data_IF_159397193853
#
_entry.id   IF_159397193853
#
_cell.length_a   1.000
_cell.length_b   1.000
_cell.length_c   1.000
_cell.angle_alpha   90.00
_cell.angle_beta   90.00
_cell.angle_gamma   90.00
#
_symmetry.space_group_name_H-M   'P 1'
#
loop_
_entity.id
_entity.type
_entity.pdbx_description
1 polymer ?
#
# COMPACT_ATOMS: atom_id res chain seq x y z
N UNK A 1 17.02 11.40 -9.69
CA UNK A 1 17.41 12.99 -10.10
C UNK A 1 19.34 12.04 -10.64
N UNK A 2 19.24 12.67 -11.71
CA UNK A 2 21.15 12.68 -12.04
C UNK A 2 21.82 12.82 -11.16
N UNK A 3 23.12 12.25 -10.85
CA UNK A 3 24.60 12.14 -10.50
C UNK A 3 24.90 13.28 -11.17
N UNK A 4 24.77 14.78 -10.75
CA UNK A 4 25.81 16.01 -11.34
C UNK A 4 27.32 15.73 -11.75
N UNK A 5 27.31 16.16 -12.22
CA UNK A 5 28.67 15.65 -13.62
C UNK A 5 29.93 16.03 -12.28
N UNK A 6 30.91 15.14 -12.22
CA UNK A 6 31.72 15.18 -11.09
C UNK A 6 32.79 16.73 -11.11
N UNK A 7 32.82 17.20 -12.36
CA UNK A 7 33.79 18.62 -12.83
C UNK A 7 32.98 19.65 -12.00
N UNK A 8 31.63 19.34 -11.33
CA UNK A 8 30.66 20.58 -11.53
C UNK A 8 30.23 20.38 -9.78
N UNK A 9 30.59 20.09 -9.18
CA UNK A 9 30.43 19.31 -7.62
C UNK A 9 30.71 20.60 -6.75
N UNK A 10 30.07 21.14 -5.88
CA UNK A 10 29.55 21.58 -4.73
C UNK A 10 30.65 21.83 -3.75
N UNK A 11 31.57 20.47 -3.14
CA UNK A 11 32.67 20.26 -2.33
C UNK A 11 33.85 19.72 -3.68
N UNK A 12 34.99 19.91 -3.24
CA UNK A 12 36.14 19.62 -4.30
C UNK A 12 37.13 19.02 -2.89
N UNK A 13 37.26 17.95 -3.27
CA UNK A 13 38.49 17.24 -2.39
C UNK A 13 39.98 17.69 -2.84
N UNK A 14 40.32 18.54 -2.13
CA UNK A 14 41.51 18.59 -2.53
C UNK A 14 43.06 17.93 -1.66
N UNK A 15 42.68 17.42 -0.81
CA UNK A 15 43.57 16.03 -0.13
C UNK A 15 42.74 15.21 0.67
N UNK A 16 43.50 13.71 0.87
CA UNK A 16 42.77 12.95 1.25
C UNK A 16 43.66 11.78 1.89
N UNK A 17 43.62 11.51 3.37
CA UNK A 17 43.98 10.31 4.45
C UNK A 17 42.89 9.41 4.79
N UNK A 18 43.35 8.03 4.08
CA UNK A 18 42.54 6.70 4.64
C UNK A 18 43.62 6.28 5.19
N UNK A 19 42.71 5.61 6.34
CA UNK A 19 43.52 4.40 7.57
C UNK A 19 42.31 2.82 7.43
N UNK A 20 42.90 2.68 7.27
CA UNK A 20 42.13 0.98 7.47
C UNK A 20 41.97 0.32 9.21
N UNK A 21 41.26 0.16 9.43
CA UNK A 21 40.50 0.22 10.79
C UNK A 21 39.75 -0.94 11.02
N UNK A 22 40.35 -2.20 10.65
CA UNK A 22 39.90 -3.47 10.87
C UNK A 22 38.87 -3.42 9.57
N UNK A 23 37.56 -3.66 10.17
CA UNK A 23 36.29 -3.48 8.80
C UNK A 23 35.60 -2.64 8.52
N UNK A 24 36.27 -1.57 8.98
CA UNK A 24 36.20 0.18 8.19
C UNK A 24 37.17 0.76 8.05
N UNK A 25 37.06 1.84 6.82
CA UNK A 25 38.49 3.12 6.59
C UNK A 25 38.03 4.08 6.68
N UNK A 26 38.83 4.49 8.08
CA UNK A 26 38.53 6.17 8.33
C UNK A 26 39.08 6.93 7.44
N UNK A 27 38.51 8.10 6.51
CA UNK A 27 39.09 8.98 5.87
C UNK A 27 38.67 10.00 6.10
N UNK A 28 39.98 10.79 6.11
CA UNK A 28 40.11 12.72 6.54
C UNK A 28 39.98 12.94 5.15
N UNK A 29 39.53 14.19 4.90
CA UNK A 29 39.81 14.99 3.77
C UNK A 29 40.24 16.05 3.71
N UNK A 30 40.41 16.97 3.12
CA UNK A 30 40.25 18.29 3.44
C UNK A 30 40.03 19.04 1.63
N UNK A 31 38.55 20.21 2.20
CA UNK A 31 37.99 19.54 1.48
C UNK A 31 37.31 21.46 0.96
N UNK A 32 37.39 21.75 -0.32
CA UNK A 32 36.93 23.24 -1.11
C UNK A 32 35.24 22.96 -0.69
N UNK A 33 34.83 23.96 -0.28
CA UNK A 33 33.54 24.44 0.57
C UNK A 33 33.22 26.06 -0.15
N UNK A 34 32.70 25.97 -1.26
CA UNK A 34 32.27 28.00 -1.80
C UNK A 34 33.39 28.46 -1.98
N UNK A 35 34.49 27.82 -1.69
CA UNK A 35 36.43 28.53 -1.69
C UNK A 35 36.68 28.27 -0.58
N UNK A 36 36.20 27.77 0.68
CA UNK A 36 36.84 28.00 1.97
C UNK A 36 36.90 26.44 1.87
N UNK A 37 38.18 26.24 2.84
CA UNK A 37 38.71 24.86 3.12
C UNK A 37 38.33 24.67 4.86
N UNK A 38 37.95 23.33 4.57
CA UNK A 38 37.08 22.50 5.91
C UNK A 38 37.47 21.06 6.01
N UNK A 39 38.07 20.58 6.89
CA UNK A 39 37.96 19.06 7.20
C UNK A 39 36.43 18.44 7.05
N UNK A 40 36.69 16.82 6.12
CA UNK A 40 35.44 16.31 5.95
C UNK A 40 35.85 15.33 5.95
N UNK A 41 35.54 14.44 7.56
CA UNK A 41 35.89 12.89 7.86
C UNK A 41 34.50 12.07 7.32
N UNK A 42 34.51 11.21 6.82
CA UNK A 42 33.64 9.96 7.35
C UNK A 42 34.50 8.67 6.99
N UNK A 43 33.46 7.86 7.70
CA UNK A 43 33.72 6.37 7.89
C UNK A 43 33.23 5.55 5.86
N UNK A 44 34.71 4.83 5.06
CA UNK A 44 34.46 4.34 3.97
C UNK A 44 34.11 2.84 4.41
N UNK A 45 32.94 2.34 3.92
CA UNK A 45 32.13 1.31 4.25
C UNK A 45 31.69 0.61 2.80
N UNK A 46 32.12 -0.92 2.42
CA UNK A 46 31.12 -1.15 1.45
C UNK A 46 29.91 -1.61 1.61
N UNK A 47 29.48 -1.66 0.63
CA UNK A 47 27.76 -1.55 0.42
C UNK A 47 27.71 -3.10 0.73
N UNK A 48 26.21 -3.14 1.83
CA UNK A 48 25.73 -4.13 2.12
C UNK A 48 24.30 -4.57 1.62
N UNK A 49 23.56 -5.72 2.00
CA UNK A 49 22.39 -6.26 1.27
C UNK A 49 21.63 -6.14 3.01
N UNK A 50 20.51 -6.27 2.89
CA UNK A 50 19.69 -6.59 3.90
C UNK A 50 18.46 -7.24 2.91
N UNK A 51 18.38 -8.27 3.55
CA UNK A 51 16.70 -9.26 3.04
C UNK A 51 15.54 -9.72 4.65
N UNK A 52 14.45 -9.16 3.76
CA UNK A 52 13.08 -9.00 4.37
C UNK A 52 12.84 -10.72 3.42
N UNK A 53 12.79 -12.05 4.19
CA UNK A 53 12.85 -13.43 3.96
C UNK A 53 11.25 -13.75 4.81
N UNK A 54 10.48 -13.79 4.21
CA UNK A 54 9.33 -15.02 4.30
C UNK A 54 9.50 -16.39 4.04
N UNK A 55 8.63 -17.31 4.73
CA UNK A 55 8.95 -18.62 4.95
C UNK A 55 7.89 -18.90 5.72
N UNK A 56 7.03 -19.77 4.81
CA UNK A 56 5.63 -20.04 5.70
C UNK A 56 4.34 -19.13 5.79
N UNK A 57 4.90 -18.15 5.46
CA UNK A 57 3.48 -17.01 5.65
C UNK A 57 4.31 -16.25 7.22
N UNK A 58 5.67 -16.54 7.70
CA UNK A 58 6.38 -15.66 8.59
C UNK A 58 7.59 -15.39 8.17
N UNK A 59 7.75 -13.94 8.67
CA UNK A 59 8.88 -13.63 8.57
C UNK A 59 10.45 -13.75 9.61
N UNK A 60 11.56 -14.10 8.57
CA UNK A 60 12.32 -14.25 9.43
C UNK A 60 13.25 -13.43 9.75
N UNK A 61 13.05 -13.29 11.16
CA UNK A 61 13.89 -12.24 11.88
C UNK A 61 15.61 -12.93 12.32
N UNK A 62 16.69 -11.88 12.55
CA UNK A 62 17.56 -12.45 13.59
C UNK A 62 17.62 -11.77 14.85
N UNK A 63 17.07 -12.25 15.75
CA UNK A 63 18.36 -11.89 17.31
C UNK A 63 19.69 -11.65 17.09
N UNK A 64 20.27 -10.54 17.12
CA UNK A 64 21.99 -10.45 16.96
C UNK A 64 22.63 -9.95 18.33
N UNK A 65 23.40 -10.23 18.92
CA UNK A 65 23.88 -9.57 19.65
C UNK A 65 24.90 -8.30 19.31
N UNK A 66 24.77 -7.02 19.21
CA UNK A 66 25.49 -6.00 18.64
C UNK A 66 26.24 -5.68 19.91
N UNK A 67 27.41 -5.96 19.45
CA UNK A 67 28.43 -5.63 20.52
C UNK A 67 28.60 -3.86 21.11
N UNK A 68 28.37 -3.25 19.95
CA UNK A 68 29.17 -1.20 19.95
C UNK A 68 27.70 -1.04 20.79
N UNK A 69 26.47 -1.80 21.16
CA UNK A 69 25.41 -0.88 22.06
C UNK A 69 24.92 -1.97 23.09
N UNK A 70 26.15 -3.18 23.35
CA UNK A 70 25.69 -4.32 24.39
C UNK A 70 24.35 -5.18 24.82
N UNK A 71 23.58 -5.18 23.75
CA UNK A 71 22.33 -5.60 23.95
C UNK A 71 21.82 -6.74 22.68
N UNK A 72 20.59 -7.07 22.47
CA UNK A 72 20.32 -8.14 21.54
C UNK A 72 19.31 -7.51 21.05
N UNK A 73 19.32 -6.97 19.55
CA UNK A 73 18.56 -6.48 18.51
C UNK A 73 17.69 -7.21 17.80
N UNK A 74 16.72 -6.90 17.32
CA UNK A 74 15.69 -7.92 15.92
C UNK A 74 16.15 -6.84 15.06
N UNK A 75 16.78 -7.46 13.83
CA UNK A 75 17.15 -7.12 12.55
C UNK A 75 16.47 -8.16 11.52
N UNK A 76 16.58 -7.59 10.56
CA UNK A 76 16.72 -8.49 9.15
C UNK A 76 17.84 -9.03 8.74
N UNK A 77 18.52 -10.39 8.31
CA UNK A 77 19.79 -11.15 7.67
C UNK A 77 19.94 -10.02 6.74
N UNK A 78 21.28 -10.07 6.68
CA UNK A 78 22.23 -9.42 5.52
C UNK A 78 23.67 -9.37 6.23
N UNK A 79 24.39 -9.12 5.31
CA UNK A 79 26.00 -8.58 5.06
C UNK A 79 26.23 -7.53 4.05
N UNK A 80 27.72 -8.09 4.00
CA UNK A 80 28.78 -7.18 3.05
C UNK A 80 28.27 -7.37 1.34
N UNK A 81 28.10 -6.86 0.53
CA UNK A 81 28.48 -7.30 -0.69
C UNK A 81 29.58 -7.49 -1.32
N UNK A 82 30.70 -8.98 -1.59
CA UNK A 82 31.78 -8.69 -2.18
C UNK A 82 32.39 -8.16 -3.57
N UNK A 83 33.63 -7.33 -3.65
CA UNK A 83 34.07 -6.83 -4.84
C UNK A 83 33.72 -7.76 -6.19
N UNK A 84 32.79 -7.04 -6.85
CA UNK A 84 32.32 -7.76 -8.44
C UNK A 84 31.10 -8.69 -8.08
N UNK A 85 30.67 -8.90 -6.93
CA UNK A 85 29.19 -9.89 -6.33
C UNK A 85 27.82 -9.05 -6.80
N UNK A 86 26.95 -9.58 -7.52
CA UNK A 86 25.68 -9.48 -7.52
C UNK A 86 25.27 -8.90 -6.47
N UNK A 87 24.57 -7.62 -6.29
CA UNK A 87 23.11 -7.70 -5.52
C UNK A 87 22.19 -8.86 -4.89
N UNK A 88 21.93 -9.65 -5.84
CA UNK A 88 20.97 -10.67 -5.58
C UNK A 88 22.13 -12.09 -5.10
N UNK A 89 23.28 -11.88 -5.54
CA UNK A 89 23.72 -12.96 -5.50
C UNK A 89 24.56 -12.84 -3.78
N UNK A 90 24.80 -11.78 -3.70
CA UNK A 90 24.76 -11.62 -1.62
C UNK A 90 23.56 -11.77 -1.13
N UNK A 91 22.65 -11.17 -1.61
CA UNK A 91 21.59 -11.33 -0.91
C UNK A 91 21.03 -13.24 -0.73
N UNK A 92 20.91 -14.13 -1.35
CA UNK A 92 21.14 -15.13 -1.35
C UNK A 92 21.75 -15.89 -0.41
N UNK A 93 23.24 -15.45 -0.89
CA UNK A 93 24.38 -16.24 0.33
C UNK A 93 24.01 -15.60 1.48
N UNK A 94 24.27 -14.41 2.21
CA UNK A 94 23.79 -14.03 3.17
C UNK A 94 22.48 -14.61 3.88
N UNK A 95 21.75 -14.63 3.17
CA UNK A 95 20.08 -15.33 3.98
C UNK A 95 20.55 -17.15 4.22
N UNK A 96 21.18 -17.72 3.25
CA UNK A 96 21.69 -18.86 3.47
C UNK A 96 22.50 -19.20 4.48
N UNK A 97 23.37 -18.38 4.59
CA UNK A 97 24.71 -18.40 5.67
C UNK A 97 23.65 -17.98 7.17
N UNK A 98 23.26 -16.90 7.30
CA UNK A 98 22.61 -16.54 8.27
C UNK A 98 21.18 -17.54 9.13
N UNK A 99 20.56 -17.62 8.23
CA UNK A 99 19.13 -17.99 8.41
C UNK A 99 18.97 -19.91 7.61
N UNK A 100 19.47 -20.12 7.09
CA UNK A 100 19.45 -21.43 6.36
C UNK A 100 18.53 -21.48 5.12
N UNK A 101 17.87 -20.20 5.18
CA UNK A 101 16.78 -20.37 4.13
C UNK A 101 17.06 -20.22 2.56
N UNK A 102 16.29 -20.51 1.80
CA UNK A 102 16.90 -20.65 0.68
C UNK A 102 15.52 -20.03 -0.46
N UNK A 103 15.46 -18.88 -1.50
CA UNK A 103 14.93 -18.85 -2.17
C UNK A 103 14.97 -18.17 -3.70
N UNK A 104 14.51 -19.30 -4.70
CA UNK A 104 14.83 -19.10 -5.38
C UNK A 104 14.80 -17.81 -7.12
N UNK A 105 13.80 -16.84 -6.19
CA UNK A 105 13.99 -15.59 -6.80
C UNK A 105 14.01 -14.17 -5.19
N UNK A 106 14.71 -13.36 -5.39
CA UNK A 106 14.72 -12.32 -4.70
C UNK A 106 13.90 -10.69 -5.79
N UNK A 107 13.13 -10.35 -4.89
CA UNK A 107 12.40 -8.65 -5.08
C UNK A 107 13.56 -7.93 -4.66
N UNK A 108 14.14 -7.05 -5.44
CA UNK A 108 14.42 -5.66 -5.31
C UNK A 108 13.98 -4.59 -4.60
N UNK A 109 13.89 -4.36 -4.19
CA UNK A 109 13.10 -2.96 -2.86
C UNK A 109 13.87 -1.74 -2.91
N UNK A 110 15.25 -2.10 -3.90
CA UNK A 110 15.92 -0.69 -4.36
C UNK A 110 16.75 -0.41 -2.79
N UNK A 111 17.99 1.01 -2.98
CA UNK A 111 18.33 0.73 -1.85
C UNK A 111 18.66 2.15 -1.22
N UNK A 112 19.31 2.02 0.07
CA UNK A 112 19.39 3.63 1.00
C UNK A 112 20.22 3.51 1.60
N UNK A 113 20.95 4.57 2.01
CA UNK A 113 22.09 5.11 2.57
C UNK A 113 21.66 5.31 4.21
N UNK A 114 22.23 4.71 5.29
CA UNK A 114 21.86 4.36 6.70
C UNK A 114 22.28 5.80 7.75
N UNK A 115 23.41 6.56 6.87
CA UNK A 115 23.86 7.78 7.40
C UNK A 115 24.54 8.52 6.27
N UNK A 116 24.44 8.74 5.46
CA UNK A 116 25.22 9.55 4.36
C UNK A 116 25.94 11.10 4.83
N UNK A 117 25.95 11.51 6.17
CA UNK A 117 26.33 12.42 6.90
C UNK A 117 27.64 11.96 7.31
N UNK A 118 27.82 10.74 7.87
CA UNK A 118 28.94 9.83 8.29
C UNK A 118 29.70 8.67 7.50
N UNK A 119 29.08 8.50 6.91
CA UNK A 119 29.51 7.15 5.67
C UNK A 119 28.94 7.09 4.57
N UNK A 120 29.66 6.12 3.27
CA UNK A 120 29.08 6.17 2.04
C UNK A 120 28.44 4.49 1.95
N UNK A 121 28.49 4.38 3.35
CA UNK A 121 28.15 2.79 3.05
C UNK A 121 26.02 3.08 2.27
N UNK A 122 26.02 2.33 1.09
CA UNK A 122 25.31 1.99 0.89
C UNK A 122 24.54 0.30 0.78
N UNK A 123 23.23 0.57 1.55
CA UNK A 123 22.54 -0.61 1.95
C UNK A 123 21.59 -1.31 0.94
N UNK A 124 21.87 -2.10 -0.02
CA UNK A 124 20.42 -2.66 -1.25
C UNK A 124 19.70 -3.64 -0.33
N UNK A 125 18.16 -3.28 -0.76
CA UNK A 125 17.22 -4.10 0.35
C UNK A 125 16.45 -5.19 -0.86
N UNK A 126 16.24 -5.85 -0.20
CA UNK A 126 15.73 -7.19 -0.98
C UNK A 126 14.84 -7.86 -0.13
N UNK A 127 13.65 -8.59 -1.16
CA UNK A 127 12.76 -9.70 -0.20
C UNK A 127 12.83 -10.77 -0.88
N UNK A 128 12.70 -11.94 -0.20
CA UNK A 128 12.39 -13.16 -0.43
C UNK A 128 11.92 -14.46 -0.10
N UNK A 129 10.92 -14.40 -1.09
CA UNK A 129 9.91 -15.95 -0.71
C UNK A 129 10.46 -17.20 -0.62
N UNK A 130 10.82 -17.20 0.39
CA UNK A 130 11.41 -18.78 0.83
C UNK A 130 11.11 -19.53 0.62
N UNK A 131 11.46 -21.25 -0.10
CA UNK A 131 10.72 -22.25 -0.60
C UNK A 131 11.32 -22.86 0.35
N UNK A 132 12.86 -23.24 0.99
CA UNK A 132 13.22 -24.30 1.95
C UNK A 132 14.14 -23.85 3.02
N UNK A 133 14.48 -24.55 3.89
CA UNK A 133 15.62 -24.18 4.97
C UNK A 133 16.40 -25.28 5.25
N UNK A 134 17.49 -24.97 5.26
CA UNK A 134 18.48 -25.83 5.28
C UNK A 134 19.33 -25.52 6.83
N UNK A 135 20.16 -26.00 7.01
CA UNK A 135 21.37 -25.55 8.28
C UNK A 135 21.91 -24.44 8.38
N UNK A 136 21.73 -23.60 9.05
CA UNK A 136 22.48 -22.27 8.26
C UNK A 136 24.13 -22.60 9.17
N UNK A 137 24.71 -21.55 8.15
CA UNK A 137 26.18 -21.76 8.22
C UNK A 137 27.04 -20.49 8.96
N UNK A 138 26.54 -20.13 9.53
CA UNK A 138 26.69 -18.78 10.55
C UNK A 138 27.95 -18.77 11.16
N UNK A 139 28.68 -17.51 10.82
CA UNK A 139 30.14 -17.16 11.61
C UNK A 139 30.11 -17.19 12.83
N UNK A 140 31.60 -17.53 13.39
CA UNK A 140 31.62 -17.77 14.86
C UNK A 140 31.56 -15.95 15.34
N UNK A 141 31.66 -15.41 14.93
CA UNK A 141 31.36 -14.46 14.95
C UNK A 141 30.40 -13.60 15.14
N UNK A 142 29.82 -14.16 15.06
CA UNK A 142 28.02 -13.63 14.87
C UNK A 142 27.30 -14.54 16.00
N UNK A 143 26.71 -13.50 16.73
CA UNK A 143 26.32 -14.25 17.89
C UNK A 143 24.77 -13.87 17.25
N UNK A 144 23.97 -14.88 16.55
CA UNK A 144 22.60 -14.79 16.21
C UNK A 144 21.49 -15.56 16.01
N UNK A 145 20.59 -15.66 16.09
CA UNK A 145 19.54 -16.48 16.41
C UNK A 145 18.03 -16.01 15.62
N UNK A 146 17.72 -17.20 14.17
CA UNK A 146 16.86 -16.84 13.64
C UNK A 146 15.28 -17.00 14.35
N UNK A 147 14.65 -16.25 14.08
CA UNK A 147 13.38 -16.13 14.78
C UNK A 147 12.18 -15.86 13.46
N UNK A 148 11.09 -16.60 13.91
CA UNK A 148 10.28 -17.18 13.08
C UNK A 148 8.70 -15.77 13.92
N UNK A 149 8.43 -14.79 12.85
CA UNK A 149 7.17 -14.42 13.67
C UNK A 149 6.35 -14.03 12.43
N UNK A 150 5.35 -13.99 12.56
CA UNK A 150 4.08 -13.13 11.81
C UNK A 150 4.20 -11.82 11.31
N UNK A 151 3.63 -11.34 10.45
CA UNK A 151 3.32 -10.01 10.07
C UNK A 151 3.08 -9.04 11.46
N UNK A 152 2.24 -9.28 11.73
CA UNK A 152 1.61 -8.61 13.08
C UNK A 152 2.54 -8.78 13.79
N UNK A 153 3.05 -9.38 14.69
CA UNK A 153 4.13 -9.63 15.73
C UNK A 153 5.22 -9.04 15.00
N UNK A 154 6.06 -9.15 13.86
CA UNK A 154 6.80 -7.85 13.65
C UNK A 154 5.79 -6.30 13.60
N UNK A 155 5.32 -6.06 13.35
CA UNK A 155 4.56 -4.94 13.18
C UNK A 155 4.64 -4.31 14.48
N UNK A 156 3.91 -5.23 15.27
CA UNK A 156 3.69 -4.95 16.80
C UNK A 156 5.46 -4.86 17.83
N UNK A 157 6.51 -5.15 17.49
CA UNK A 157 7.83 -4.90 17.84
C UNK A 157 8.09 -3.79 17.36
N UNK A 158 7.58 -3.26 15.90
CA UNK A 158 8.05 -1.88 15.61
C UNK A 158 6.82 -0.94 16.08
N UNK A 159 5.81 -1.08 16.53
CA UNK A 159 5.27 0.04 17.15
C UNK A 159 5.90 -0.22 18.77
N UNK A 160 5.96 -0.91 18.74
CA UNK A 160 6.71 -0.90 20.51
C UNK A 160 7.81 -0.30 20.81
N UNK A 161 8.52 -0.09 19.32
CA UNK A 161 10.22 0.55 19.24
C UNK A 161 11.43 -0.73 19.61
N UNK A 162 10.60 -1.47 19.37
CA UNK A 162 11.37 -2.44 19.78
C UNK A 162 12.38 -3.28 18.85
N UNK A 163 11.58 -2.88 17.74
CA UNK A 163 12.45 -3.13 16.11
C UNK A 163 13.21 -2.02 15.92
N UNK A 164 14.79 -1.64 15.74
CA UNK A 164 15.31 -0.48 15.31
C UNK A 164 16.53 -0.59 14.19
N UNK A 165 16.35 -2.08 13.27
CA UNK A 165 16.76 -2.05 12.63
C UNK A 165 16.35 -1.39 11.13
N UNK A 166 17.18 -0.13 11.30
CA UNK A 166 16.74 0.74 10.01
C UNK A 166 17.00 0.06 8.79
N UNK A 167 17.99 -0.44 8.25
CA UNK A 167 17.27 -0.99 6.97
C UNK A 167 15.99 -1.83 6.60
N UNK A 168 15.90 -2.57 8.35
CA UNK A 168 14.55 -3.25 8.04
C UNK A 168 13.39 -2.65 8.49
N UNK A 169 13.24 -1.81 9.15
CA UNK A 169 12.42 -0.99 8.80
C UNK A 169 12.02 -0.47 7.65
N UNK A 170 12.61 0.14 6.39
CA UNK A 170 12.35 0.43 5.48
C UNK A 170 12.30 -0.43 4.43
N UNK A 171 13.00 -1.90 4.35
CA UNK A 171 12.48 -3.18 3.12
C UNK A 171 11.15 -3.70 4.02
N UNK A 172 10.93 -3.35 5.25
CA UNK A 172 9.12 -3.64 5.80
C UNK A 172 8.38 -2.79 5.11
N UNK A 173 8.41 -1.84 4.86
CA UNK A 173 7.47 -0.75 4.42
C UNK A 173 7.78 -0.72 3.23
N UNK A 174 8.52 -0.66 2.35
CA UNK A 174 8.96 -0.74 0.86
C UNK A 174 8.09 -1.90 0.20
N UNK A 175 8.66 -2.93 1.20
CA UNK A 175 7.65 -4.52 0.83
C UNK A 175 6.34 -4.17 1.20
N UNK A 176 5.68 -4.40 2.60
CA UNK A 176 3.95 -4.15 2.81
C UNK A 176 3.64 -2.86 2.39
N UNK A 177 3.95 -1.93 1.78
CA UNK A 177 3.16 -0.49 1.08
C UNK A 177 3.19 -0.79 -0.39
N UNK A 178 4.46 -1.26 -0.65
CA UNK A 178 3.98 -0.89 -2.50
C UNK A 178 4.26 -2.24 -3.12
N UNK A 179 5.05 -3.49 -2.56
CA UNK A 179 5.02 -4.61 -3.46
C UNK A 179 3.97 -5.51 -2.71
N UNK A 180 3.74 -5.49 -1.46
CA UNK A 180 2.50 -6.77 -1.11
C UNK A 180 1.06 -5.71 -1.73
N UNK A 181 0.95 -4.31 -1.44
CA UNK A 181 -0.07 -3.31 -2.05
C UNK A 181 -0.51 -3.91 -3.91
N UNK A 182 0.93 -4.13 -4.43
CA UNK A 182 1.09 -4.39 -5.69
C UNK A 182 0.36 -5.83 -6.41
N UNK A 183 1.28 -6.76 -5.69
CA UNK A 183 0.76 -8.35 -5.78
C UNK A 183 -0.51 -8.82 -4.94
N UNK A 184 -1.07 -7.95 -3.77
CA UNK A 184 -2.81 -7.75 -4.04
C UNK A 184 -3.22 -6.52 -4.78
N UNK A 185 -2.68 -6.15 -5.16
CA UNK A 185 -3.27 -5.83 -6.28
C UNK A 185 -3.69 -6.63 -7.60
N UNK A 186 -4.76 -6.80 -8.12
CA UNK A 186 -5.27 -8.13 -8.95
C UNK A 186 -4.34 -7.56 -10.03
N UNK A 187 -3.82 -9.11 -10.49
CA UNK A 187 -3.00 -9.73 -11.74
C UNK A 187 -4.29 -9.37 -12.44
N UNK A 188 -4.31 -8.81 -14.01
CA UNK A 188 -5.44 -8.81 -14.94
C UNK A 188 -6.51 -10.21 -14.74
N UNK A 189 -5.86 -11.46 -14.88
CA UNK A 189 -6.91 -12.55 -14.04
C UNK A 189 -7.37 -12.42 -12.55
N UNK A 190 -6.57 -12.01 -11.25
CA UNK A 190 -6.83 -12.16 -10.17
C UNK A 190 -7.72 -10.83 -10.23
N UNK A 191 -7.88 -9.78 -10.85
CA UNK A 191 -8.68 -8.68 -11.22
C UNK A 191 -10.09 -8.68 -11.38
N UNK A 192 -10.24 -9.68 -12.91
CA UNK A 192 -11.34 -10.44 -12.86
C UNK A 192 -11.58 -11.36 -12.47
N UNK A 193 -10.90 -12.17 -11.38
CA UNK A 193 -11.46 -13.20 -10.32
C UNK A 193 -11.55 -12.43 -8.54
N UNK A 194 -11.22 -11.33 -8.65
CA UNK A 194 -11.65 -10.58 -7.20
C UNK A 194 -12.99 -9.88 -7.30
N UNK A 195 -12.73 -9.36 -8.72
CA UNK A 195 -14.18 -8.90 -9.28
C UNK A 195 -15.66 -9.91 -9.20
N UNK A 196 -15.12 -11.29 -9.77
CA UNK A 196 -15.48 -11.98 -9.75
C UNK A 196 -16.12 -12.80 -8.42
N UNK A 197 -15.26 -12.48 -6.92
CA UNK A 197 -15.63 -13.18 -5.92
C UNK A 197 -15.79 -11.79 -5.13
N UNK A 198 -15.59 -10.93 -5.16
CA UNK A 198 -17.11 -9.31 -5.04
C UNK A 198 -18.09 -10.07 -5.65
N UNK A 199 -18.53 -10.10 -7.16
CA UNK A 199 -19.12 -10.68 -7.78
C UNK A 199 -20.21 -12.43 -7.17
N UNK A 200 -19.06 -13.54 -6.42
CA UNK A 200 -19.16 -14.67 -6.02
C UNK A 200 -19.96 -14.50 -4.68
N UNK A 201 -19.85 -13.93 -3.80
CA UNK A 201 -20.83 -13.40 -2.78
C UNK A 201 -22.07 -13.13 -3.30
N UNK A 202 -21.97 -12.52 -4.46
CA UNK A 202 -22.96 -11.56 -4.98
C UNK A 202 -23.45 -12.29 -6.45
N UNK A 203 -24.28 -13.36 -6.35
CA UNK A 203 -24.70 -13.88 -7.62
C UNK A 203 -25.38 -13.34 -7.86
N UNK A 204 -26.10 -13.00 -8.72
CA UNK A 204 -26.73 -11.53 -9.73
C UNK A 204 -27.97 -11.80 -9.76
N UNK A 205 -28.99 -11.40 -8.48
CA UNK A 205 -30.26 -11.29 -9.13
C UNK A 205 -30.50 -9.06 -9.47
N UNK A 206 -29.78 -9.17 -10.67
CA UNK A 206 -30.05 -7.93 -10.96
C UNK A 206 -31.08 -7.29 -11.44
N UNK A 207 -32.55 -6.34 -11.06
CA UNK A 207 -32.88 -6.23 -11.76
C UNK A 207 -33.36 -4.92 -11.89
N UNK A 208 -34.20 -4.41 -12.94
CA UNK A 208 -33.85 -2.83 -13.33
C UNK A 208 -35.62 -2.42 -13.54
N UNK A 209 -36.53 -1.17 -13.84
CA UNK A 209 -37.31 -0.66 -14.61
C UNK A 209 -36.70 0.09 -15.18
N UNK A 210 -35.78 0.42 -15.68
CA UNK A 210 -35.01 1.58 -16.90
C UNK A 210 -35.51 1.24 -18.11
N UNK A 211 -35.28 2.39 -19.06
CA UNK A 211 -35.89 1.86 -20.01
C UNK A 211 -34.45 1.22 -21.06
N UNK A 212 -34.98 0.46 -22.30
CA UNK A 212 -34.38 -0.74 -22.87
C UNK A 212 -33.16 0.41 -23.49
N UNK A 213 -34.33 1.43 -23.62
CA UNK A 213 -32.83 2.21 -24.66
C UNK A 213 -32.09 3.33 -24.14
N UNK A 214 -31.44 2.92 -22.80
CA UNK A 214 -30.89 3.69 -21.89
C UNK A 214 -29.38 2.77 -21.30
N UNK A 215 -28.53 3.05 -21.91
CA UNK A 215 -26.95 2.14 -21.88
C UNK A 215 -26.89 2.15 -20.18
N UNK A 216 -27.46 0.80 -19.22
CA UNK A 216 -27.22 1.33 -17.79
C UNK A 216 -25.60 0.72 -17.62
N UNK A 217 -25.18 0.49 -18.84
CA UNK A 217 -23.29 -0.34 -18.12
C UNK A 217 -22.67 1.46 -18.50
N UNK A 218 -23.01 1.99 -19.27
CA UNK A 218 -22.25 3.62 -19.35
C UNK A 218 -22.72 4.47 -17.71
N UNK A 219 -23.90 4.51 -17.26
CA UNK A 219 -24.00 4.80 -16.28
C UNK A 219 -23.67 4.24 -15.12
N UNK A 220 -23.50 2.99 -14.77
CA UNK A 220 -22.94 2.18 -13.95
C UNK A 220 -21.06 2.35 -13.48
N UNK A 221 -20.46 2.12 -14.77
CA UNK A 221 -19.16 2.03 -14.76
C UNK A 221 -18.50 3.17 -15.58
N UNK A 222 -19.15 3.85 -16.39
CA UNK A 222 -18.53 5.11 -17.52
C UNK A 222 -18.38 4.74 -18.91
N UNK A 223 -18.29 5.68 -19.43
CA UNK A 223 -18.53 5.44 -21.43
C UNK A 223 -17.28 4.44 -22.20
N UNK A 224 -17.71 3.42 -22.10
CA UNK A 224 -16.54 2.11 -23.35
C UNK A 224 -15.99 3.92 -24.79
N UNK A 225 -15.10 4.21 -24.34
CA UNK A 225 -14.15 4.98 -25.53
C UNK A 225 -13.02 3.62 -25.84
N UNK A 226 -13.06 3.08 -26.89
CA UNK A 226 -12.80 2.23 -27.37
C UNK A 226 -11.33 1.84 -27.34
N UNK A 227 -10.65 1.76 -26.48
CA UNK A 227 -9.17 1.67 -26.24
C UNK A 227 -9.29 1.36 -24.06
N UNK A 228 -8.67 0.47 -24.42
CA UNK A 228 -8.24 -0.23 -22.92
C UNK A 228 -9.06 -0.74 -21.72
N UNK A 229 -9.12 -2.23 -20.96
CA UNK A 229 -9.85 -2.65 -20.37
C UNK A 229 -9.88 -2.62 -18.79
N UNK A 230 -9.47 -1.06 -18.57
CA UNK A 230 -9.54 -0.70 -17.64
C UNK A 230 -9.46 0.59 -16.57
N UNK A 231 -10.48 0.93 -17.30
CA UNK A 231 -11.63 2.02 -16.27
C UNK A 231 -12.73 1.89 -15.69
N UNK A 232 -12.74 0.64 -14.72
CA UNK A 232 -13.64 0.33 -13.82
C UNK A 232 -14.05 2.22 -13.18
N UNK A 233 -14.75 2.77 -13.06
CA UNK A 233 -15.82 3.75 -12.53
C UNK A 233 -15.19 3.82 -11.09
N UNK A 234 -15.60 5.03 -10.21
CA UNK A 234 -15.34 4.99 -8.80
C UNK A 234 -15.91 3.80 -8.06
N UNK A 235 -16.81 3.07 -8.58
CA UNK A 235 -18.01 2.35 -7.46
C UNK A 235 -17.24 0.93 -7.48
N UNK A 236 -16.40 0.72 -7.94
CA UNK A 236 -15.48 -0.66 -8.18
C UNK A 236 -14.42 -0.36 -7.16
N UNK A 237 -13.77 0.48 -6.96
CA UNK A 237 -12.68 0.45 -5.63
C UNK A 237 -13.55 0.99 -4.34
N UNK A 238 -14.78 1.61 -4.05
CA UNK A 238 -15.41 2.00 -3.08
C UNK A 238 -16.85 0.31 -2.69
N UNK A 239 -16.60 -0.47 -3.82
CA UNK A 239 -16.84 -1.96 -3.24
C UNK A 239 -18.96 -1.79 -3.48
N UNK A 240 -18.97 -0.77 -4.19
CA UNK A 240 -20.44 -1.09 -4.71
C UNK A 240 -20.90 -1.90 -5.61
N UNK A 241 -21.93 -2.74 -4.86
CA UNK A 241 -22.54 -3.41 -5.81
C UNK A 241 -23.83 -3.41 -6.13
N UNK A 242 -24.15 -2.64 -7.43
CA UNK A 242 -25.97 -2.19 -7.86
C UNK A 242 -26.69 -3.84 -8.15
N UNK A 243 -27.65 -3.85 -7.08
CA UNK A 243 -28.92 -4.74 -7.09
C UNK A 243 -30.09 -4.32 -7.39
N UNK A 244 -30.75 -3.41 -7.42
CA UNK A 244 -32.26 -2.73 -8.39
C UNK A 244 -32.29 -1.11 -8.77
N UNK A 245 -32.43 -0.85 -10.17
CA UNK A 245 -32.04 0.31 -10.57
C UNK A 245 -33.70 0.70 -11.00
N UNK A 246 -34.41 1.29 -10.71
CA UNK A 246 -35.15 1.90 -11.23
C UNK A 246 -34.86 4.00 -10.90
N UNK A 247 -36.24 5.13 -11.75
CA UNK A 247 -35.17 6.10 -11.81
C UNK A 247 -36.36 7.21 -10.43
N UNK A 248 -36.59 6.29 -9.42
CA UNK A 248 -37.02 6.10 -8.13
C UNK A 248 -36.40 5.45 -6.96
N UNK A 249 -35.79 4.45 -7.00
CA UNK A 249 -35.53 3.50 -6.12
C UNK A 249 -34.38 2.82 -6.30
N UNK A 250 -33.12 2.80 -5.75
CA UNK A 250 -31.97 2.40 -5.91
C UNK A 250 -31.70 1.67 -4.68
N UNK A 251 -31.26 0.16 -5.62
CA UNK A 251 -31.23 -0.35 -3.77
C UNK A 251 -29.36 -1.09 -4.62
N UNK A 252 -28.71 -0.92 -3.31
CA UNK A 252 -27.15 -1.64 -3.66
C UNK A 252 -26.51 -2.20 -2.13
N UNK A 253 -25.42 -2.95 -2.58
CA UNK A 253 -24.45 -3.68 -1.31
C UNK A 253 -23.33 -2.82 -1.52
N UNK A 254 -22.28 -2.43 -0.21
CA UNK A 254 -21.03 -2.24 -0.32
C UNK A 254 -20.48 -3.03 0.74
N UNK A 255 -19.39 -3.44 0.13
CA UNK A 255 -18.69 -4.58 1.18
C UNK A 255 -17.38 -3.74 1.57
N UNK A 256 -17.47 -3.76 3.04
CA UNK A 256 -16.32 -2.67 3.65
C UNK A 256 -15.34 -3.66 3.75
N UNK A 257 -14.22 -3.30 3.23
CA UNK A 257 -13.26 -3.45 2.83
C UNK A 257 -12.32 -2.94 3.79
N UNK A 258 -10.95 -2.98 4.24
CA UNK A 258 -9.71 -2.53 4.48
C UNK A 258 -9.33 -1.12 4.21
N UNK A 259 -9.51 -0.65 2.88
CA UNK A 259 -9.06 0.46 2.54
C UNK A 259 -10.04 1.46 2.25
N UNK A 260 -11.41 1.21 2.83
CA UNK A 260 -12.70 1.89 3.36
C UNK A 260 -12.41 2.44 4.53
N UNK A 261 -11.71 1.86 5.44
CA UNK A 261 -11.61 2.11 6.78
C UNK A 261 -10.59 3.06 7.40
N UNK A 262 -11.16 3.37 8.56
CA UNK A 262 -9.67 4.24 9.08
C UNK A 262 -9.17 3.26 10.48
N UNK A 263 -8.08 3.22 10.75
CA UNK A 263 -7.87 2.30 12.38
C UNK A 263 -8.20 3.04 13.76
N UNK A 264 -8.87 2.31 14.62
CA UNK A 264 -9.13 3.25 15.84
C UNK A 264 -8.91 1.95 16.91
N UNK A 265 -8.73 2.48 18.55
CA UNK A 265 -8.40 1.07 19.31
C UNK A 265 -8.90 -0.01 19.53
N UNK A 266 -10.16 -0.04 18.94
CA UNK A 266 -11.45 -1.15 18.85
C UNK A 266 -10.97 -2.14 17.20
N UNK A 267 -10.06 -1.75 16.26
CA UNK A 267 -9.81 -2.14 15.41
C UNK A 267 -10.44 -1.31 13.78
N UNK A 268 -10.56 -1.67 12.37
CA UNK A 268 -10.62 -1.17 11.82
C UNK A 268 -12.18 -1.00 11.41
N UNK A 269 -12.56 0.42 11.55
CA UNK A 269 -13.91 1.43 10.84
C UNK A 269 -14.25 2.12 10.26
N UNK A 270 -15.07 1.50 8.99
CA UNK A 270 -15.55 2.08 8.32
C UNK A 270 -15.42 3.69 8.23
N UNK A 271 -14.82 4.72 7.49
CA UNK A 271 -14.53 6.08 7.10
C UNK A 271 -15.67 6.59 6.86
N UNK A 272 -16.57 7.77 7.81
CA UNK A 272 -17.65 8.54 7.12
C UNK A 272 -17.48 9.22 5.87
N UNK A 273 -16.63 9.50 5.37
CA UNK A 273 -16.11 9.74 4.17
C UNK A 273 -15.99 8.85 2.91
N UNK A 274 -15.73 7.98 2.98
CA UNK A 274 -16.16 6.81 2.27
C UNK A 274 -17.46 6.16 2.21
N UNK A 275 -18.18 6.36 3.05
CA UNK A 275 -20.01 6.47 2.66
C UNK A 275 -20.34 7.27 2.27
N UNK A 276 -19.80 8.78 2.52
CA UNK A 276 -20.24 10.16 1.09
C UNK A 276 -20.11 9.52 0.00
N UNK A 277 -18.90 8.78 -0.60
CA UNK A 277 -18.81 9.16 -1.67
C UNK A 277 -19.10 7.87 -2.54
N UNK A 278 -19.56 6.68 -1.58
CA UNK A 278 -20.25 5.75 -2.09
C UNK A 278 -22.09 6.69 -2.22
N UNK A 279 -22.46 7.24 -1.42
CA UNK A 279 -23.83 7.97 -0.89
C UNK A 279 -24.05 8.67 -2.49
N UNK A 280 -22.81 9.69 -2.58
CA UNK A 280 -22.31 10.61 -4.07
C UNK A 280 -22.80 9.23 -5.15
N UNK A 281 -21.94 8.69 -5.50
CA UNK A 281 -22.07 7.74 -6.71
C UNK A 281 -23.42 7.41 -6.39
N UNK A 282 -23.73 6.69 -5.71
CA UNK A 282 -25.55 5.99 -6.29
C UNK A 282 -26.50 7.15 -6.31
N UNK A 283 -26.35 8.58 -5.63
CA UNK A 283 -26.98 9.20 -6.28
C UNK A 283 -27.00 10.12 -7.64
N UNK A 284 -25.81 9.93 -8.16
CA UNK A 284 -25.36 9.88 -9.54
C UNK A 284 -25.98 9.27 -10.28
N UNK A 285 -25.71 8.21 -10.17
CA UNK A 285 -26.37 6.72 -10.91
C UNK A 285 -28.02 6.79 -11.02
N UNK A 286 -28.25 7.43 -9.55
CA UNK A 286 -29.89 7.42 -10.13
C UNK A 286 -30.27 8.70 -10.44
N UNK A 287 -29.62 10.03 -10.36
CA UNK A 287 -30.29 10.76 -11.10
C UNK A 287 -29.96 10.91 -12.77
N UNK A 288 -28.78 9.83 -13.30
CA UNK A 288 -28.50 9.73 -14.68
C UNK A 288 -29.50 8.57 -15.41
N UNK A 289 -30.23 7.80 -14.37
CA UNK A 289 -31.20 7.03 -14.51
C UNK A 289 -32.31 7.74 -14.95
N UNK A 290 -32.90 8.68 -13.72
CA UNK A 290 -33.97 9.09 -13.87
C UNK A 290 -34.23 10.11 -14.94
N UNK A 291 -32.93 10.42 -15.39
CA UNK A 291 -33.13 11.54 -16.71
C UNK A 291 -32.84 11.06 -18.26
N UNK A 292 -32.92 9.42 -18.15
CA UNK A 292 -32.65 8.96 -19.20
C UNK A 292 -31.42 9.57 -19.81
N UNK A 293 -30.07 9.80 -19.07
CA UNK A 293 -29.06 9.93 -19.42
C UNK A 293 -29.21 11.34 -20.74
N UNK A 294 -29.95 12.11 -20.74
CA UNK A 294 -30.37 13.82 -21.38
C UNK A 294 -29.34 14.79 -20.06
N UNK A 295 -29.11 14.85 -18.99
CA UNK A 295 -28.59 15.70 -18.15
C UNK A 295 -26.96 14.93 -17.51
N UNK A 296 -26.11 15.39 -17.69
CA UNK A 296 -25.21 15.11 -16.48
C UNK A 296 -25.33 15.76 -15.09
N UNK A 297 -25.58 14.63 -13.93
CA UNK A 297 -25.90 15.27 -12.86
C UNK A 297 -24.58 15.35 -11.90
N UNK A 298 -24.45 16.56 -11.42
CA UNK A 298 -23.09 16.63 -10.24
C UNK A 298 -23.52 17.14 -8.82
N UNK A 299 -22.93 16.50 -7.96
CA UNK A 299 -23.47 16.78 -6.41
C UNK A 299 -23.10 18.60 -6.37
N UNK A 300 -23.96 18.80 -5.79
CA UNK A 300 -23.65 20.47 -5.42
C UNK A 300 -24.05 20.12 -3.81
N UNK A 301 -24.73 19.68 -3.25
CA UNK A 301 -24.15 19.38 -1.38
C UNK A 301 -24.89 17.73 -0.83
N UNK A 302 -24.15 17.50 0.11
CA UNK A 302 -24.46 16.40 0.94
C UNK A 302 -24.77 16.27 2.28
N UNK A 303 -25.10 15.79 2.97
CA UNK A 303 -25.29 15.79 4.42
C UNK A 303 -25.30 14.59 4.95
N UNK A 304 -24.66 14.25 6.08
CA UNK A 304 -25.26 12.53 6.83
C UNK A 304 -24.76 12.78 8.35
N UNK A 305 -25.76 11.85 8.47
CA UNK A 305 -26.05 11.33 9.83
C UNK A 305 -25.54 10.06 10.13
N UNK A 306 -24.23 9.38 10.96
CA UNK A 306 -23.77 8.83 10.60
C UNK A 306 -24.16 8.10 12.46
N UNK A 307 -25.07 6.87 12.44
CA UNK A 307 -25.70 6.26 13.76
C UNK A 307 -24.89 5.73 14.32
N UNK A 308 -24.68 4.27 13.13
CA UNK A 308 -24.05 2.81 13.85
C UNK A 308 -22.22 2.64 13.02
N UNK A 309 -21.47 1.63 13.66
CA UNK A 309 -20.16 1.60 13.11
C UNK A 309 -20.76 0.29 12.32
N UNK A 310 -19.80 0.27 11.36
CA UNK A 310 -19.47 -0.58 10.32
C UNK A 310 -17.97 -0.95 10.78
N UNK A 311 -17.77 -2.21 10.44
CA UNK A 311 -16.25 -3.40 10.67
C UNK A 311 -15.73 -3.67 9.25
N UNK A 312 -14.46 -3.79 9.24
CA UNK A 312 -14.35 -4.58 7.82
C UNK A 312 -15.14 -5.96 7.78
N UNK A 313 -15.53 -6.42 7.06
CA UNK A 313 -15.77 -7.52 6.23
C UNK A 313 -17.43 -7.35 6.67
N UNK A 314 -17.94 -6.63 7.07
CA UNK A 314 -18.99 -5.86 6.94
C UNK A 314 -19.80 -5.76 5.65
N UNK A 315 -21.12 -6.20 5.33
CA UNK A 315 -21.94 -5.84 4.20
C UNK A 315 -22.92 -5.26 4.05
N UNK A 316 -23.02 -3.97 4.41
CA UNK A 316 -24.30 -2.46 4.24
C UNK A 316 -24.93 -2.89 2.71
N UNK A 317 -26.65 -2.76 3.21
CA UNK A 317 -27.50 -2.75 2.52
C UNK A 317 -27.88 -1.45 2.42
N UNK A 318 -27.67 -1.06 1.11
CA UNK A 318 -28.06 0.42 0.52
C UNK A 318 -29.08 0.49 -0.31
N UNK A 319 -30.28 1.20 0.55
CA UNK A 319 -31.65 1.73 -0.57
C UNK A 319 -31.39 3.24 -0.77
N UNK A 320 -31.67 3.95 -1.78
CA UNK A 320 -31.58 5.23 -2.18
C UNK A 320 -32.87 5.38 -2.56
N UNK A 321 -33.81 6.22 -1.87
CA UNK A 321 -34.95 6.69 -2.94
C UNK A 321 -34.89 8.32 -3.04
N UNK A 322 -35.12 8.46 -4.43
CA UNK A 322 -35.81 10.14 -5.21
C UNK A 322 -36.75 10.89 -4.09
N UNK A 323 -35.95 11.83 -3.51
CA UNK A 323 -37.16 12.62 -2.74
C UNK A 323 -37.73 13.68 -3.42
N UNK A 324 -37.27 14.47 -4.64
CA UNK A 324 -37.85 15.52 -4.98
C UNK A 324 -36.98 14.85 -6.93
N UNK A 325 -37.63 15.44 -7.87
CA UNK A 325 -37.04 15.20 -9.13
C UNK A 325 -37.81 16.58 -10.01
N UNK A 326 -36.56 17.10 -9.46
CA UNK A 326 -36.75 19.38 -9.97
C UNK A 326 -36.61 19.12 -11.97
N UNK A 327 -36.84 19.65 -12.30
CA UNK A 327 -36.37 20.44 -14.02
C UNK A 327 -34.49 20.61 -13.48
N UNK A 328 -34.28 20.78 -12.72
CA UNK A 328 -32.71 21.59 -12.50
C UNK A 328 -31.83 20.94 -11.65
N UNK A 329 -32.81 20.04 -10.87
CA UNK A 329 -32.07 19.36 -9.43
C UNK A 329 -32.70 17.72 -8.95
N UNK A 330 -32.06 17.09 -8.68
CA UNK A 330 -32.53 16.20 -7.57
C UNK A 330 -32.12 15.61 -6.38
N UNK A 331 -33.31 15.41 -5.57
CA UNK A 331 -32.98 15.25 -4.22
C UNK A 331 -33.01 13.27 -3.81
N UNK A 332 -31.72 12.72 -3.31
CA UNK A 332 -31.44 12.05 -2.64
C UNK A 332 -31.49 11.72 -1.26
N UNK A 333 -32.37 10.34 -1.28
CA UNK A 333 -31.98 10.15 0.91
C UNK A 333 -31.15 8.10 0.97
N UNK A 334 -30.47 8.20 1.06
CA UNK A 334 -29.49 7.12 0.63
C UNK A 334 -29.28 6.37 2.02
N UNK A 335 -30.08 5.62 2.85
CA UNK A 335 -30.10 4.82 4.12
C UNK A 335 -29.32 3.66 3.65
N UNK A 336 -27.84 3.52 4.98
CA UNK A 336 -27.01 2.17 4.84
C UNK A 336 -27.26 1.30 6.04
N UNK A 337 -27.48 0.00 6.15
CA UNK A 337 -28.13 -0.73 6.76
C UNK A 337 -27.35 -2.24 7.33
N UNK A 338 -27.08 -2.39 8.23
CA UNK A 338 -26.56 -3.76 8.79
C UNK A 338 -27.07 -4.67 7.82
N UNK A 339 -26.84 -5.99 8.04
CA UNK A 339 -27.19 -6.98 7.32
C UNK A 339 -28.95 -7.63 8.54
N UNK A 340 -28.51 -6.91 9.54
CA UNK A 340 -29.93 -6.70 10.47
C UNK A 340 -31.33 -5.80 10.47
N UNK A 341 -30.63 -5.38 9.29
CA UNK A 341 -31.71 -3.72 8.75
C UNK A 341 -31.17 -2.77 9.53
N UNK A 342 -30.64 -2.90 10.58
CA UNK A 342 -30.61 -1.52 11.88
C UNK A 342 -29.00 -0.55 10.80
N UNK A 343 -29.75 0.77 11.25
CA UNK A 343 -29.46 1.77 10.39
C UNK A 343 -27.89 1.70 10.59
N UNK A 344 -27.07 2.30 9.92
CA UNK A 344 -25.24 2.71 10.35
C UNK A 344 -25.28 3.89 10.03
N UNK A 345 -25.76 4.55 8.83
CA UNK A 345 -25.85 6.07 8.18
C UNK A 345 -27.03 6.43 7.12
N UNK A 346 -27.47 8.00 6.99
CA UNK A 346 -28.50 8.07 6.46
C UNK A 346 -27.70 9.17 5.97
N UNK A 347 -27.74 9.31 4.58
CA UNK A 347 -27.45 10.47 3.92
C UNK A 347 -28.02 11.41 2.71
N UNK A 348 -28.22 12.68 2.71
CA UNK A 348 -28.90 13.27 1.67
C UNK A 348 -27.83 13.78 0.73
N UNK A 349 -28.15 13.61 -0.54
CA UNK A 349 -27.56 14.27 -1.82
C UNK A 349 -28.63 15.19 -2.68
N UNK A 350 -28.11 16.07 -2.93
CA UNK A 350 -29.26 16.86 -4.11
C UNK A 350 -27.93 17.10 -5.13
N UNK A 351 -28.18 16.79 -6.56
CA UNK A 351 -27.92 16.34 -7.33
C UNK A 351 -28.04 17.65 -8.49
N UNK A 352 -27.29 18.87 -8.98
CA UNK A 352 -27.95 19.54 -9.55
C UNK A 352 -27.83 18.91 -11.25
N UNK A 353 -28.74 18.80 -12.17
CA UNK A 353 -29.09 18.90 -13.83
C UNK A 353 -28.26 19.47 -14.55
N UNK A 354 -27.77 19.26 -15.41
CA UNK A 354 -26.39 20.16 -16.39
C UNK A 354 -27.03 19.41 -17.94
N UNK A 355 -27.49 20.46 -17.95
CA UNK A 355 -27.54 19.88 -19.69
C UNK A 355 -26.21 19.23 -20.34
N UNK A 356 -26.20 18.01 -21.67
CA UNK A 356 -25.44 17.78 -22.23
C UNK A 356 -24.79 18.91 -23.41
N UNK A 357 -23.35 19.15 -23.33
CA UNK A 357 -23.31 20.74 -24.07
C UNK A 357 -23.40 20.25 -25.64
#
# INVERSE_FOLDING_TARGET
MSTPDVDDAPIKTLHSSREKCGRFTYVSDQVLVHGVQRPYDYIDIHSGVCILPIYQGKICLLREYRYPIKSYQYQLPGGFIDEGEAVEVAAQRELLEETGLVSDHVIDLGSFYPSFGSTNEEIHLAAAICTRREKPQQEVSEVIEPIFMTKDEVFSLVAQGKFKHGAGLVALFKYFSIYEAQAQAPSSASAATAAADAASCCQPEFSTDVSPDFNLQDALYGVHSSQSEESHGFSVPLGICFKYLSPELIKAEIKVTPQLCRPTAKGFILHGGATLACAETIAGVGSLVSCAGRFNPCGVSITANHVAMALVGDCLQVKATRLHAGARNHLWNIDFSNKQGELVSAVRVTNALIPEA
#
